data_IF_678931874131
#
_entry.id   IF_678931874131
#
_cell.length_a   1.000
_cell.length_b   1.000
_cell.length_c   1.000
_cell.angle_alpha   90.00
_cell.angle_beta   90.00
_cell.angle_gamma   90.00
#
_symmetry.space_group_name_H-M   'P 1'
#
loop_
_entity.id
_entity.type
_entity.pdbx_description
1 polymer ?
#
# COMPACT_ATOMS: atom_id res chain seq x y z
N UNK A 1 17.00 -25.14 -13.79
CA UNK A 1 15.87 -24.03 -13.89
C UNK A 1 16.46 -23.50 -12.37
N UNK A 2 17.27 -22.71 -11.67
CA UNK A 2 17.55 -22.29 -10.84
C UNK A 2 16.63 -22.14 -9.80
N UNK A 3 16.76 -21.93 -8.53
CA UNK A 3 15.46 -21.76 -7.56
C UNK A 3 14.76 -20.19 -7.76
N UNK A 4 15.82 -19.75 -8.22
CA UNK A 4 15.13 -18.14 -8.44
C UNK A 4 14.24 -18.16 -9.47
N UNK A 5 14.22 -18.81 -10.83
CA UNK A 5 13.59 -18.26 -11.64
C UNK A 5 12.35 -19.08 -11.31
N UNK A 6 11.90 -19.93 -10.40
CA UNK A 6 11.13 -20.88 -9.28
C UNK A 6 10.15 -19.47 -8.86
N UNK A 7 11.25 -18.73 -8.24
CA UNK A 7 10.20 -17.67 -7.39
C UNK A 7 9.27 -16.81 -8.41
N UNK A 8 10.23 -16.16 -9.25
CA UNK A 8 9.61 -15.53 -10.49
C UNK A 8 8.34 -16.04 -10.97
N UNK A 9 8.35 -17.15 -11.22
CA UNK A 9 7.10 -17.57 -11.87
C UNK A 9 5.89 -18.05 -10.75
N UNK A 10 6.31 -18.35 -9.10
CA UNK A 10 5.39 -17.72 -8.24
C UNK A 10 4.51 -16.84 -8.40
N UNK A 11 5.72 -15.55 -8.07
CA UNK A 11 5.06 -14.12 -8.00
C UNK A 11 4.47 -14.18 -9.53
N UNK A 12 4.88 -14.65 -10.30
CA UNK A 12 3.70 -13.89 -12.17
C UNK A 12 2.74 -14.84 -11.63
N UNK A 13 2.32 -15.75 -10.95
CA UNK A 13 1.32 -16.82 -11.02
C UNK A 13 0.05 -16.24 -9.92
N UNK A 14 0.77 -15.94 -8.55
CA UNK A 14 0.06 -15.33 -8.18
C UNK A 14 -0.25 -14.01 -8.13
N UNK A 15 0.52 -12.87 -8.66
CA UNK A 15 0.35 -11.51 -8.34
C UNK A 15 0.00 -11.00 -9.79
N UNK A 16 0.42 -11.48 -11.08
CA UNK A 16 -0.12 -11.46 -11.85
C UNK A 16 -1.33 -12.05 -12.74
N UNK A 17 -0.80 -13.10 -12.96
CA UNK A 17 -1.84 -14.36 -14.08
C UNK A 17 -3.08 -14.70 -13.72
N UNK A 18 -3.60 -14.33 -12.08
CA UNK A 18 -4.76 -13.99 -11.83
C UNK A 18 -5.56 -12.97 -11.26
N UNK A 19 -5.02 -12.00 -12.15
CA UNK A 19 -4.69 -10.71 -11.40
C UNK A 19 -4.75 -9.65 -12.32
N UNK A 20 -5.57 -8.38 -11.92
CA UNK A 20 -5.46 -7.12 -13.02
C UNK A 20 -4.62 -6.62 -13.58
N UNK A 21 -3.30 -6.93 -13.22
CA UNK A 21 -1.82 -6.53 -13.49
C UNK A 21 -1.82 -6.99 -14.98
N UNK A 22 -2.81 -8.50 -15.07
CA UNK A 22 -2.36 -9.15 -16.91
C UNK A 22 -3.40 -8.25 -17.83
N UNK A 23 -4.14 -7.77 -17.00
CA UNK A 23 -5.56 -7.21 -17.97
C UNK A 23 -5.01 -5.58 -18.17
N UNK A 24 -3.96 -5.10 -17.14
CA UNK A 24 -3.47 -3.48 -17.30
C UNK A 24 -1.91 -4.02 -18.39
N UNK A 25 -1.83 -4.92 -18.50
CA UNK A 25 -0.56 -5.18 -19.60
C UNK A 25 -0.89 -5.46 -20.65
N UNK A 26 -2.49 -6.13 -20.94
CA UNK A 26 -2.79 -6.27 -22.83
C UNK A 26 -3.33 -5.10 -22.82
N UNK A 27 -4.16 -4.19 -21.98
CA UNK A 27 -4.49 -2.81 -22.34
C UNK A 27 -3.63 -2.00 -23.16
N UNK A 28 -2.90 -1.84 -21.95
CA UNK A 28 -1.53 -0.72 -22.12
C UNK A 28 -0.10 -1.09 -23.77
N UNK A 29 -0.32 -2.54 -23.65
CA UNK A 29 0.50 -2.91 -24.70
C UNK A 29 -0.62 -2.71 -26.01
N UNK A 30 -1.64 -3.07 -25.86
CA UNK A 30 -2.54 -3.07 -27.22
C UNK A 30 -2.32 -1.50 -27.73
N UNK A 31 -2.85 -0.41 -26.55
CA UNK A 31 -2.57 0.78 -27.32
C UNK A 31 -1.27 1.32 -27.81
N UNK A 32 -0.37 0.91 -27.41
CA UNK A 32 1.08 1.55 -27.84
C UNK A 32 1.03 0.85 -28.63
N UNK A 33 0.92 -0.77 -28.82
CA UNK A 33 0.80 -1.28 -30.65
C UNK A 33 -0.31 -0.21 -31.61
N UNK A 34 -1.50 -0.31 -31.40
CA UNK A 34 -2.47 0.25 -32.27
C UNK A 34 -1.74 1.83 -32.79
N UNK A 35 -0.86 1.98 -31.79
CA UNK A 35 -0.06 3.76 -31.45
C UNK A 35 -1.49 4.89 -31.71
N UNK A 36 -2.15 4.34 -29.81
CA UNK A 36 -3.32 4.89 -30.09
C UNK A 36 -2.91 5.49 -28.67
N UNK A 37 -1.85 6.52 -28.80
CA UNK A 37 -1.23 7.40 -27.59
C UNK A 37 -2.03 8.25 -27.33
N UNK A 38 -2.97 8.76 -27.70
CA UNK A 38 -4.36 9.91 -27.21
C UNK A 38 -5.43 9.51 -25.98
N UNK A 39 -5.76 7.96 -26.78
CA UNK A 39 -6.46 6.95 -25.98
C UNK A 39 -6.27 6.90 -24.80
N UNK A 40 -4.69 6.53 -24.42
CA UNK A 40 -3.93 6.32 -23.54
C UNK A 40 -3.83 7.53 -22.44
N UNK A 41 -2.68 8.53 -23.32
CA UNK A 41 -3.02 9.83 -22.43
C UNK A 41 -4.53 10.52 -21.76
N UNK A 42 -5.52 10.00 -22.56
CA UNK A 42 -7.04 10.50 -22.18
C UNK A 42 -7.49 9.34 -20.85
N UNK A 43 -7.08 8.05 -21.05
CA UNK A 43 -7.40 7.02 -19.91
C UNK A 43 -6.41 7.80 -18.75
N UNK A 44 -5.17 7.89 -18.97
CA UNK A 44 -4.25 8.08 -17.55
C UNK A 44 -4.00 9.91 -17.17
N UNK A 45 -4.83 10.12 -17.56
CA UNK A 45 -5.09 11.85 -17.37
C UNK A 45 -5.52 11.95 -15.74
N UNK A 46 -5.03 13.42 -15.36
CA UNK A 46 -5.37 13.04 -14.02
C UNK A 46 -6.46 13.49 -13.20
N UNK A 47 -7.31 13.04 -11.96
CA UNK A 47 -8.52 13.05 -11.85
C UNK A 47 -9.10 14.44 -11.75
N UNK A 48 -8.33 15.28 -10.98
CA UNK A 48 -8.62 17.24 -11.22
C UNK A 48 -9.11 17.47 -12.50
N UNK A 49 -8.76 16.79 -13.46
CA UNK A 49 -9.18 17.58 -15.15
C UNK A 49 -10.55 17.14 -15.14
N UNK A 50 -10.84 15.69 -15.04
CA UNK A 50 -12.48 14.85 -14.89
C UNK A 50 -12.34 13.76 -13.90
N UNK A 51 -13.78 13.46 -13.63
CA UNK A 51 -14.06 12.54 -12.99
C UNK A 51 -13.95 11.23 -13.71
N UNK A 52 -13.82 9.85 -12.96
CA UNK A 52 -13.30 9.02 -14.13
C UNK A 52 -14.78 7.75 -13.18
N UNK A 53 -15.09 6.90 -14.15
CA UNK A 53 -16.12 5.80 -13.69
C UNK A 53 -16.57 4.90 -14.75
N UNK A 54 -16.76 3.61 -13.73
CA UNK A 54 -17.30 2.74 -14.11
C UNK A 54 -16.20 2.05 -14.96
N UNK A 55 -16.01 1.51 -16.31
CA UNK A 55 -15.10 0.69 -16.84
C UNK A 55 -13.66 1.36 -17.23
N UNK A 56 -13.65 2.21 -17.43
CA UNK A 56 -12.93 3.45 -17.25
C UNK A 56 -11.09 3.84 -15.84
N UNK A 57 -12.13 3.57 -14.67
CA UNK A 57 -11.91 3.77 -13.44
C UNK A 57 -11.43 2.32 -13.62
N UNK A 58 -11.95 1.40 -13.61
CA UNK A 58 -11.26 0.18 -13.55
C UNK A 58 -9.96 -0.40 -14.68
N UNK A 59 -10.33 0.19 -15.53
CA UNK A 59 -8.88 0.24 -16.66
C UNK A 59 -7.74 0.95 -15.52
N UNK A 60 -7.98 1.88 -14.96
CA UNK A 60 -6.86 2.59 -14.54
C UNK A 60 -6.31 2.30 -13.30
N UNK A 61 -7.44 1.51 -12.52
CA UNK A 61 -7.16 0.59 -11.54
C UNK A 61 -6.06 -0.92 -11.90
N UNK A 62 -6.32 -1.01 -13.06
CA UNK A 62 -5.55 -1.88 -13.41
C UNK A 62 -4.14 -2.05 -14.03
N UNK A 63 -4.23 -0.51 -14.16
CA UNK A 63 -2.80 0.16 -14.68
C UNK A 63 -1.96 -0.05 -13.32
N UNK A 64 -2.47 0.69 -12.48
CA UNK A 64 -2.08 1.06 -11.01
C UNK A 64 -1.42 -0.52 -10.29
N UNK A 65 -2.38 -1.35 -10.34
CA UNK A 65 -2.05 -2.84 -10.44
C UNK A 65 -0.65 -3.47 -11.14
N UNK A 66 -0.78 -3.48 -12.59
CA UNK A 66 0.52 -3.57 -13.30
C UNK A 66 1.89 -2.63 -12.74
N UNK A 67 1.83 -1.35 -12.65
CA UNK A 67 2.79 -0.88 -11.89
C UNK A 67 3.12 -1.11 -10.49
N UNK A 68 1.99 -1.37 -9.58
CA UNK A 68 2.31 -2.03 -8.21
C UNK A 68 3.48 -3.60 -8.28
N UNK A 69 3.10 -4.35 -9.22
CA UNK A 69 3.41 -5.45 -9.90
C UNK A 69 4.59 -5.81 -10.20
N UNK A 70 4.89 -4.69 -10.72
CA UNK A 70 6.58 -4.17 -11.49
C UNK A 70 7.35 -3.66 -10.21
N UNK A 71 7.46 -3.18 -9.58
CA UNK A 71 7.49 -2.64 -8.25
C UNK A 71 8.16 -3.93 -7.10
N UNK A 72 7.15 -4.25 -6.78
CA UNK A 72 6.63 -5.80 -6.50
C UNK A 72 8.38 -6.94 -6.74
N UNK A 73 8.54 -7.05 -8.23
CA UNK A 73 9.27 -7.33 -8.99
C UNK A 73 10.74 -6.76 -8.48
N UNK A 74 10.99 -5.40 -8.09
CA UNK A 74 12.04 -4.95 -8.01
C UNK A 74 12.52 -4.85 -6.37
N UNK A 75 11.37 -5.25 -6.09
CA UNK A 75 11.41 -5.58 -4.27
C UNK A 75 12.02 -6.99 -4.40
N UNK A 76 11.86 -7.59 -4.60
CA UNK A 76 12.05 -9.04 -4.75
C UNK A 76 13.78 -9.41 -5.41
N UNK A 77 14.19 -8.65 -6.38
CA UNK A 77 15.63 -8.71 -6.29
C UNK A 77 16.12 -7.81 -5.42
N UNK A 78 15.98 -6.77 -5.33
CA UNK A 78 16.54 -5.94 -3.18
C UNK A 78 16.67 -7.48 -2.42
N UNK A 79 15.43 -8.13 -2.05
CA UNK A 79 15.56 -8.97 -1.02
C UNK A 79 16.37 -10.10 -1.22
N UNK A 80 16.90 -10.49 -2.75
CA UNK A 80 17.45 -11.70 -3.35
C UNK A 80 16.51 -12.89 -3.78
N UNK A 81 15.46 -12.75 -3.27
CA UNK A 81 14.23 -13.70 -3.78
C UNK A 81 14.37 -13.82 -5.13
N UNK A 82 14.08 -12.78 -6.14
CA UNK A 82 14.35 -13.12 -7.24
C UNK A 82 16.00 -13.15 -7.96
N UNK A 83 16.52 -13.30 -9.04
CA UNK A 83 18.10 -12.84 -9.89
C UNK A 83 18.40 -11.79 -9.63
N UNK A 84 19.09 -11.27 -9.31
CA UNK A 84 19.67 -9.58 -8.92
C UNK A 84 19.42 -9.04 -10.62
N UNK A 85 19.66 -9.54 -11.59
CA UNK A 85 18.79 -8.41 -12.42
C UNK A 85 17.18 -9.08 -13.33
N UNK A 86 16.58 -8.21 -13.55
CA UNK A 86 15.68 -8.58 -14.39
C UNK A 86 16.21 -9.32 -15.74
N UNK A 87 15.21 -10.68 -16.07
CA UNK A 87 15.63 -10.64 -17.90
C UNK A 87 15.33 -10.36 -18.71
N UNK A 88 15.89 -10.65 -19.84
CA UNK A 88 15.75 -9.98 -21.20
C UNK A 88 14.01 -9.44 -21.17
N UNK A 89 13.55 -10.66 -21.32
CA UNK A 89 12.00 -10.48 -21.86
C UNK A 89 11.46 -9.48 -20.53
N UNK A 90 11.58 -10.04 -19.11
CA UNK A 90 10.81 -8.65 -18.09
C UNK A 90 11.26 -7.74 -18.27
N UNK A 91 12.40 -7.21 -18.90
CA UNK A 91 13.49 -6.02 -18.77
C UNK A 91 12.78 -5.33 -20.39
N UNK A 92 12.27 -5.86 -21.24
CA UNK A 92 11.78 -5.49 -22.34
C UNK A 92 10.17 -5.35 -22.34
N UNK A 93 9.85 -5.87 -21.76
CA UNK A 93 8.47 -5.82 -21.46
C UNK A 93 8.23 -4.54 -20.05
N UNK A 94 8.91 -4.55 -18.91
CA UNK A 94 9.17 -2.65 -17.87
C UNK A 94 9.40 -1.52 -18.71
N UNK A 95 10.30 -1.57 -19.59
CA UNK A 95 10.60 -0.49 -20.90
C UNK A 95 9.84 0.00 -21.70
N UNK A 96 8.96 -1.52 -22.08
CA UNK A 96 7.96 -1.02 -23.18
C UNK A 96 6.88 -0.17 -22.30
N UNK A 97 6.30 -0.76 -21.34
CA UNK A 97 5.44 -0.32 -20.47
C UNK A 97 5.51 1.47 -19.81
N UNK A 98 6.71 1.19 -19.19
CA UNK A 98 7.28 2.16 -17.85
C UNK A 98 7.48 3.32 -18.75
N UNK A 99 8.14 3.31 -19.59
CA UNK A 99 9.17 4.15 -20.47
C UNK A 99 7.98 5.12 -21.64
N UNK A 100 6.43 4.51 -21.80
CA UNK A 100 5.27 5.18 -22.60
C UNK A 100 5.33 6.73 -22.50
N UNK A 101 5.26 7.38 -22.78
CA UNK A 101 5.01 8.86 -22.30
C UNK A 101 3.77 9.27 -21.07
N UNK A 102 2.75 8.57 -21.78
CA UNK A 102 1.66 8.62 -20.85
C UNK A 102 1.92 7.66 -19.88
N UNK A 103 2.65 7.10 -19.53
CA UNK A 103 2.41 6.07 -17.94
C UNK A 103 3.39 7.07 -17.67
N UNK A 104 4.29 7.40 -18.41
CA UNK A 104 5.19 8.19 -16.81
C UNK A 104 4.65 9.44 -16.46
N UNK A 105 3.92 10.27 -17.47
CA UNK A 105 3.07 11.22 -17.15
C UNK A 105 2.30 11.00 -15.87
N UNK A 106 1.43 9.63 -15.52
CA UNK A 106 0.59 9.33 -14.99
C UNK A 106 1.71 8.88 -13.39
N UNK A 107 2.65 8.29 -13.55
CA UNK A 107 3.37 8.03 -12.50
C UNK A 107 4.26 8.60 -11.60
N UNK A 108 4.74 10.00 -12.68
CA UNK A 108 5.76 10.83 -12.50
C UNK A 108 4.97 12.30 -11.16
N UNK A 109 3.85 12.37 -12.53
CA UNK A 109 3.72 13.98 -12.48
C UNK A 109 2.19 13.47 -11.61
N UNK A 110 0.90 12.96 -12.27
CA UNK A 110 -0.33 12.69 -11.90
C UNK A 110 -0.59 12.22 -10.29
N UNK A 111 -0.09 10.82 -10.00
CA UNK A 111 0.04 10.29 -8.88
C UNK A 111 1.33 9.68 -8.53
N UNK A 112 2.35 10.59 -7.98
CA UNK A 112 3.91 10.41 -7.84
C UNK A 112 4.00 9.02 -6.92
N UNK A 113 4.33 7.87 -7.67
CA UNK A 113 5.53 6.57 -6.93
C UNK A 113 6.88 6.99 -7.60
N UNK A 114 7.67 7.65 -6.76
CA UNK A 114 9.06 7.34 -6.65
C UNK A 114 9.94 6.15 -7.20
N UNK A 115 9.30 5.02 -6.61
CA UNK A 115 8.97 3.24 -6.74
C UNK A 115 9.21 3.17 -8.47
N UNK A 116 8.42 3.69 -8.75
CA UNK A 116 7.66 3.59 -10.47
C UNK A 116 9.01 4.01 -11.07
N UNK A 117 9.52 5.41 -10.63
CA UNK A 117 10.48 5.88 -11.64
C UNK A 117 12.18 4.70 -11.59
N UNK A 118 12.20 3.96 -10.20
CA UNK A 118 13.43 3.68 -9.66
C UNK A 118 13.31 1.90 -10.74
N UNK A 119 11.82 1.71 -10.58
CA UNK A 119 11.95 0.24 -11.11
C UNK A 119 12.19 0.53 -12.92
N UNK A 120 11.28 1.71 -13.52
CA UNK A 120 11.89 2.09 -14.66
C UNK A 120 13.14 1.82 -14.82
N UNK A 121 13.81 2.74 -14.36
CA UNK A 121 15.46 2.90 -14.40
C UNK A 121 16.36 1.77 -14.31
N UNK A 122 16.32 0.95 -13.13
CA UNK A 122 16.44 -0.41 -13.13
C UNK A 122 16.58 -1.19 -14.56
N UNK A 123 15.31 -1.20 -14.78
CA UNK A 123 15.03 -1.63 -16.35
C UNK A 123 15.84 -1.45 -17.21
N UNK A 124 15.79 -0.01 -17.62
CA UNK A 124 16.40 0.62 -18.34
C UNK A 124 18.30 0.69 -18.68
N UNK A 125 18.80 0.68 -17.66
CA UNK A 125 19.82 0.89 -17.88
C UNK A 125 20.47 -0.73 -17.16
N UNK A 126 19.51 -1.74 -17.73
CA UNK A 126 19.86 -2.74 -17.38
C UNK A 126 20.90 -3.59 -16.02
N UNK A 127 20.25 -2.71 -14.89
CA UNK A 127 20.95 -2.84 -13.61
C UNK A 127 21.18 -3.90 -13.02
N UNK A 128 22.01 -4.62 -12.17
CA UNK A 128 22.28 -5.21 -11.32
C UNK A 128 22.35 -5.07 -10.09
N UNK A 129 21.60 -5.56 -9.02
CA UNK A 129 21.66 -5.23 -7.34
C UNK A 129 23.05 -6.00 -7.00
N UNK A 130 23.62 -5.49 -6.42
CA UNK A 130 25.41 -5.10 -6.03
C UNK A 130 25.14 -4.86 -4.34
N UNK A 131 24.00 -5.03 -3.78
CA UNK A 131 23.73 -4.86 -2.50
C UNK A 131 23.46 -6.12 -1.84
N UNK A 132 23.91 -6.38 -0.47
CA UNK A 132 23.70 -7.79 0.26
C UNK A 132 22.07 -8.26 0.09
N UNK A 133 22.92 -9.82 0.16
CA UNK A 133 21.20 -10.17 0.11
C UNK A 133 21.66 -11.49 1.03
N UNK A 134 20.89 -11.99 2.08
CA UNK A 134 20.66 -13.39 2.68
C UNK A 134 19.68 -14.08 2.82
N UNK A 135 19.37 -14.77 4.21
CA UNK A 135 18.19 -15.51 4.76
C UNK A 135 17.68 -14.63 5.54
N UNK A 136 18.15 -13.20 5.60
CA UNK A 136 17.21 -12.25 6.64
C UNK A 136 15.86 -11.63 5.66
N UNK A 137 17.41 -11.19 4.71
CA UNK A 137 16.60 -10.24 3.28
C UNK A 137 15.60 -10.95 2.63
N UNK A 138 15.59 -12.62 3.11
CA UNK A 138 14.11 -13.41 2.16
C UNK A 138 13.25 -13.66 3.14
N UNK A 139 13.77 -13.74 4.55
CA UNK A 139 12.56 -13.85 5.57
C UNK A 139 11.69 -12.50 5.46
N UNK A 140 11.97 -11.20 5.62
CA UNK A 140 11.78 -9.74 5.60
C UNK A 140 10.95 -9.18 4.13
N UNK A 141 11.18 -10.06 3.41
CA UNK A 141 10.08 -10.21 2.07
C UNK A 141 9.27 -11.28 2.11
N UNK A 142 9.19 -12.35 2.97
CA UNK A 142 8.07 -12.54 3.11
C UNK A 142 7.14 -11.89 3.75
N UNK A 143 7.63 -11.85 4.98
CA UNK A 143 6.63 -10.69 5.67
C UNK A 143 5.75 -9.88 5.33
N UNK A 144 6.71 -9.26 4.65
CA UNK A 144 6.34 -8.37 4.05
C UNK A 144 4.98 -8.90 3.10
N UNK A 145 5.54 -9.51 2.41
CA UNK A 145 4.83 -10.21 1.03
C UNK A 145 3.02 -10.58 1.72
N UNK A 146 3.66 -11.22 3.35
CA UNK A 146 2.29 -11.97 3.81
C UNK A 146 0.97 -10.49 4.52
N UNK A 147 2.11 -9.43 4.86
CA UNK A 147 1.42 -8.19 5.42
C UNK A 147 0.73 -7.50 4.34
N UNK A 148 1.16 -7.36 3.04
CA UNK A 148 0.61 -6.62 2.17
C UNK A 148 -0.47 -7.11 1.51
N UNK A 149 -0.86 -8.48 1.46
CA UNK A 149 -2.04 -9.44 1.41
C UNK A 149 -2.58 -9.14 2.12
N UNK A 150 -2.67 -8.94 3.23
CA UNK A 150 -3.80 -9.04 4.63
C UNK A 150 -4.07 -7.56 4.13
N UNK A 151 -3.44 -6.38 3.87
CA UNK A 151 -3.80 -4.94 3.14
C UNK A 151 -4.30 -4.91 2.05
N UNK A 152 -4.45 -6.13 0.95
CA UNK A 152 -5.04 -5.90 -0.39
C UNK A 152 -6.13 -6.90 -0.28
N UNK A 153 -6.33 -7.23 0.94
CA UNK A 153 -7.72 -8.74 0.92
C UNK A 153 -8.89 -8.14 1.97
N UNK A 154 -8.37 -6.63 2.68
CA UNK A 154 -9.42 -6.27 3.63
C UNK A 154 -10.31 -5.11 2.70
N UNK A 155 -11.78 -5.77 3.00
CA UNK A 155 -12.72 -4.56 2.31
C UNK A 155 -12.90 -2.86 3.10
N UNK A 156 -12.96 -3.34 4.18
CA UNK A 156 -12.50 -1.97 4.78
C UNK A 156 -11.26 -0.83 4.70
N UNK A 157 -10.17 -1.71 4.47
CA UNK A 157 -8.92 -0.38 4.09
C UNK A 157 -8.82 -0.44 2.80
N UNK A 158 -9.89 -1.18 2.34
CA UNK A 158 -9.58 -0.86 0.57
C UNK A 158 -10.85 0.52 0.57
N UNK A 159 -11.57 0.61 1.21
CA UNK A 159 -12.78 1.76 1.45
C UNK A 159 -11.81 2.83 2.09
N UNK A 160 -11.29 2.40 2.95
CA UNK A 160 -10.80 3.37 3.72
C UNK A 160 -9.69 4.38 2.35
N UNK A 161 -8.58 3.53 2.22
CA UNK A 161 -7.69 3.95 1.08
C UNK A 161 -8.50 4.95 -0.07
N UNK A 162 -9.27 4.26 -0.85
CA UNK A 162 -9.79 4.57 -1.60
C UNK A 162 -10.69 6.26 -1.46
N UNK A 163 -11.21 6.34 -0.37
CA UNK A 163 -11.48 7.63 0.51
C UNK A 163 -10.36 8.42 0.46
N UNK A 164 -9.26 8.38 1.24
CA UNK A 164 -8.14 8.73 0.93
C UNK A 164 -7.48 9.02 -0.08
N UNK A 165 -7.63 8.43 -1.57
CA UNK A 165 -7.56 9.15 -3.10
C UNK A 165 -8.59 9.30 -3.57
N UNK A 166 -9.05 10.10 -2.69
CA UNK A 166 -9.90 11.25 -3.53
C UNK A 166 -11.65 10.23 -4.44
N UNK A 167 -11.59 9.45 -3.74
CA UNK A 167 -13.05 8.18 -4.05
C UNK A 167 -13.96 8.55 -3.36
N UNK A 168 -15.12 9.08 -3.49
CA UNK A 168 -16.34 9.17 -3.14
C UNK A 168 -17.03 7.93 -3.05
N UNK A 169 -17.90 7.66 -1.77
CA UNK A 169 -18.58 6.57 -1.94
C UNK A 169 -20.07 6.82 -1.54
N UNK A 170 -20.75 7.03 -2.64
CA UNK A 170 -22.45 7.20 -2.71
C UNK A 170 -21.98 8.65 -2.03
N UNK A 171 -22.22 9.37 -0.43
CA UNK A 171 -22.38 10.73 -0.04
C UNK A 171 -21.52 10.31 0.86
N UNK A 172 -20.41 9.55 1.07
CA UNK A 172 -19.08 9.70 1.96
C UNK A 172 -18.18 9.28 0.89
N UNK A 173 -17.17 10.44 1.84
CA UNK A 173 -15.61 10.57 1.30
C UNK A 173 -14.82 10.92 2.48
N UNK A 174 -13.78 10.89 3.25
CA UNK A 174 -12.02 11.18 3.86
C UNK A 174 -12.97 12.16 4.76
N UNK A 175 -13.36 13.19 4.61
CA UNK A 175 -14.05 14.24 5.25
C UNK A 175 -15.12 13.76 6.27
N UNK A 176 -15.78 12.97 6.00
CA UNK A 176 -16.39 12.26 6.90
C UNK A 176 -16.61 10.96 7.80
N UNK A 177 -15.37 10.57 7.27
CA UNK A 177 -14.44 9.05 7.95
C UNK A 177 -13.74 10.03 9.25
N UNK A 178 -12.86 11.65 8.75
CA UNK A 178 -12.53 12.63 9.89
C UNK A 178 -13.17 13.09 10.56
N UNK A 179 -14.15 13.52 10.29
CA UNK A 179 -15.39 13.87 11.54
C UNK A 179 -15.97 12.95 12.63
N UNK A 180 -16.13 11.87 11.89
CA UNK A 180 -16.54 10.62 12.30
C UNK A 180 -15.31 10.18 13.81
N UNK A 181 -13.72 9.91 13.25
CA UNK A 181 -12.92 10.05 14.24
C UNK A 181 -13.24 10.73 15.12
N UNK A 182 -12.82 12.19 14.79
CA UNK A 182 -13.01 13.84 15.55
C UNK A 182 -14.21 13.72 16.38
N UNK A 183 -15.03 12.57 16.40
CA UNK A 183 -16.23 12.76 17.70
C UNK A 183 -16.40 11.30 18.45
N UNK A 184 -15.99 11.30 19.46
CA UNK A 184 -16.39 10.28 20.33
C UNK A 184 -17.52 9.77 20.26
N UNK A 185 -18.69 10.64 20.30
CA UNK A 185 -20.14 10.40 20.02
C UNK A 185 -20.45 9.76 18.69
N UNK A 186 -19.84 10.11 17.60
CA UNK A 186 -19.87 9.46 15.85
C UNK A 186 -19.27 8.26 16.05
N UNK A 187 -18.09 8.06 16.79
CA UNK A 187 -17.34 7.25 16.44
C UNK A 187 -17.74 5.57 17.27
N UNK A 188 -18.14 6.19 18.37
CA UNK A 188 -18.68 5.27 19.51
C UNK A 188 -20.32 4.88 18.60
N UNK A 189 -21.04 5.59 18.40
CA UNK A 189 -22.16 5.07 17.55
C UNK A 189 -21.87 3.85 16.05
N UNK A 190 -20.55 4.24 15.32
CA UNK A 190 -20.27 3.38 14.44
C UNK A 190 -19.48 2.07 14.73
N UNK A 191 -18.93 2.26 16.02
CA UNK A 191 -17.97 1.05 16.43
C UNK A 191 -18.93 0.33 16.80
N UNK A 192 -20.26 0.18 17.73
CA UNK A 192 -21.49 -0.32 17.93
C UNK A 192 -22.57 -0.60 17.51
N UNK A 193 -22.27 -0.03 15.79
CA UNK A 193 -23.67 -0.45 14.64
C UNK A 193 -22.99 -1.69 13.51
N UNK A 194 -24.63 -2.48 14.21
CA UNK A 194 -24.22 -3.35 13.26
C UNK A 194 -24.38 -3.73 11.77
N UNK A 195 -24.78 -2.46 11.54
CA UNK A 195 -24.22 -1.73 9.97
C UNK A 195 -23.43 -1.32 9.24
N UNK A 196 -22.55 -2.45 8.55
CA UNK A 196 -21.70 -2.12 7.57
C UNK A 196 -21.89 -1.09 6.77
N UNK A 197 -22.16 0.54 7.32
CA UNK A 197 -22.52 1.84 6.12
C UNK A 197 -20.98 1.73 5.69
N UNK A 198 -21.42 2.34 4.37
CA UNK A 198 -19.56 2.99 3.69
C UNK A 198 -18.87 3.79 4.50
N UNK A 199 -19.54 4.49 5.61
CA UNK A 199 -18.72 5.25 6.31
C UNK A 199 -18.26 4.63 7.82
N UNK A 200 -18.70 2.75 7.82
CA UNK A 200 -18.15 2.08 8.82
C UNK A 200 -17.15 1.78 8.68
N UNK A 201 -17.36 1.45 7.19
CA UNK A 201 -16.15 0.73 6.53
C UNK A 201 -15.08 1.37 6.65
N UNK A 202 -14.97 3.03 6.09
CA UNK A 202 -13.54 3.99 6.24
C UNK A 202 -13.35 4.09 7.77
N UNK A 203 -14.72 3.83 8.56
CA UNK A 203 -13.97 4.16 9.86
C UNK A 203 -13.04 3.10 10.56
N UNK A 204 -13.80 1.73 10.12
CA UNK A 204 -13.23 0.30 10.46
C UNK A 204 -11.42 0.43 10.03
N UNK A 205 -11.59 0.46 8.09
CA UNK A 205 -10.69 0.62 7.54
C UNK A 205 -9.73 1.49 8.09
N UNK A 206 -9.74 2.63 8.52
CA UNK A 206 -8.69 3.12 9.56
C UNK A 206 -7.86 2.75 10.36
N UNK A 207 -8.66 1.99 11.10
CA UNK A 207 -8.61 1.57 12.54
C UNK A 207 -7.80 0.44 12.41
N UNK A 208 -8.06 -0.94 11.09
CA UNK A 208 -6.95 -1.67 10.68
C UNK A 208 -5.76 -1.38 10.07
N UNK A 209 -5.61 -0.16 8.94
CA UNK A 209 -5.01 0.68 8.62
C UNK A 209 -3.50 1.09 9.43
N UNK A 210 -3.75 1.12 10.86
CA UNK A 210 -3.33 1.75 11.91
C UNK A 210 -2.14 0.54 12.35
N UNK A 211 -2.84 -0.56 12.50
CA UNK A 211 -2.38 -2.10 12.66
C UNK A 211 -1.90 -2.60 11.72
N UNK A 212 -2.03 -2.39 10.57
CA UNK A 212 -1.13 -2.36 9.18
C UNK A 212 0.03 -1.61 9.50
N UNK A 213 0.36 -0.12 9.61
CA UNK A 213 1.20 0.44 10.02
C UNK A 213 1.90 0.20 10.99
N UNK A 214 1.63 -0.56 11.87
CA UNK A 214 2.58 -1.18 13.04
C UNK A 214 3.51 -2.86 12.96
N UNK A 215 2.41 -2.97 11.94
CA UNK A 215 3.42 -4.46 11.78
C UNK A 215 4.13 -4.35 10.39
N UNK A 216 3.89 -2.93 9.77
CA UNK A 216 4.80 -2.67 8.76
C UNK A 216 6.37 -1.76 8.74
N UNK A 217 6.20 -1.20 10.33
CA UNK A 217 7.24 -0.64 11.11
C UNK A 217 8.23 -1.76 11.55
N UNK A 218 7.39 -2.98 12.09
CA UNK A 218 8.22 -4.30 12.36
C UNK A 218 9.35 -5.26 11.44
N UNK A 219 8.31 -5.14 10.19
CA UNK A 219 8.83 -5.46 8.83
C UNK A 219 10.43 -4.51 8.43
N UNK A 220 9.54 -3.28 8.60
CA UNK A 220 10.78 -1.89 8.47
C UNK A 220 12.17 -2.01 9.17
N UNK A 221 12.06 -2.40 10.50
CA UNK A 221 12.96 -2.55 11.79
C UNK A 221 14.14 -4.05 11.43
N UNK A 222 13.58 -4.34 10.99
CA UNK A 222 13.98 -5.80 10.37
C UNK A 222 14.67 -5.74 9.15
N UNK A 223 14.56 -4.84 8.47
CA UNK A 223 15.46 -4.05 7.44
C UNK A 223 16.23 -3.08 7.76
N UNK A 224 16.73 -3.07 8.66
CA UNK A 224 17.78 -2.29 9.16
C UNK A 224 19.21 -2.58 8.74
N UNK A 225 19.56 -3.80 8.26
CA UNK A 225 20.78 -4.30 7.69
C UNK A 225 20.49 -4.18 6.15
N UNK A 226 19.41 -3.81 5.75
CA UNK A 226 19.47 -3.85 4.45
C UNK A 226 18.68 -2.68 3.78
N UNK A 227 19.60 -1.68 4.15
CA UNK A 227 18.48 -0.20 3.69
C UNK A 227 17.90 0.27 2.51
N UNK A 228 18.46 -0.40 1.57
CA UNK A 228 17.64 -0.75 0.04
C UNK A 228 16.33 -1.14 0.14
N UNK A 229 16.49 -2.33 0.50
CA UNK A 229 15.25 -3.20 0.62
C UNK A 229 14.29 -2.07 1.52
N UNK A 230 14.59 -2.09 2.44
CA UNK A 230 14.05 -1.12 3.74
C UNK A 230 13.21 0.43 2.81
N UNK A 231 14.07 1.26 2.19
CA UNK A 231 13.27 1.92 1.17
C UNK A 231 12.56 1.50 0.20
N UNK A 232 12.57 0.14 -0.31
CA UNK A 232 11.81 0.48 -1.76
C UNK A 232 10.60 -0.38 -0.26
N UNK A 233 10.17 -1.21 0.38
CA UNK A 233 9.08 -1.74 1.35
C UNK A 233 8.02 -0.16 1.57
N UNK A 234 9.39 0.71 2.20
CA UNK A 234 8.49 2.52 2.04
C UNK A 234 7.99 3.03 1.03
N UNK A 235 8.78 2.75 0.53
CA UNK A 235 8.50 3.88 -1.19
C UNK A 235 7.33 2.81 -1.95
N UNK A 236 6.97 1.44 -1.70
CA UNK A 236 5.87 0.62 -2.44
C UNK A 236 4.21 1.39 -1.67
N UNK A 237 5.02 2.01 -0.30
CA UNK A 237 3.43 2.63 0.29
C UNK A 237 3.31 4.25 0.57
N UNK A 238 4.43 4.51 0.35
CA UNK A 238 4.70 6.24 0.22
C UNK A 238 3.48 7.08 -0.32
N UNK A 239 3.05 6.54 -1.43
CA UNK A 239 1.71 7.11 -1.63
C UNK A 239 0.67 7.37 -0.80
N UNK A 240 0.43 6.41 -0.23
CA UNK A 240 -0.54 6.29 0.51
C UNK A 240 -0.08 7.00 1.80
N UNK A 241 1.50 7.15 2.45
CA UNK A 241 1.57 8.00 3.77
C UNK A 241 1.51 9.21 3.38
N UNK A 242 1.69 10.05 1.72
CA UNK A 242 2.01 11.50 1.85
C UNK A 242 0.16 11.70 1.50
N UNK A 243 -0.53 10.87 1.16
CA UNK A 243 -2.16 11.41 1.29
C UNK A 243 -2.27 11.25 2.97
N UNK A 244 -2.08 10.27 3.74
CA UNK A 244 -2.61 9.72 5.09
C UNK A 244 -1.91 11.40 5.72
N UNK A 245 -0.67 11.87 5.65
CA UNK A 245 -0.09 12.78 6.02
C UNK A 245 -0.80 14.34 5.68
N UNK A 246 -1.15 14.69 4.46
CA UNK A 246 -1.73 15.65 3.98
C UNK A 246 -3.01 15.86 4.30
N UNK A 247 -3.61 14.73 4.02
CA UNK A 247 -5.32 14.88 4.98
C UNK A 247 -5.30 14.71 6.62
N UNK A 248 -4.72 13.90 7.45
CA UNK A 248 -4.61 13.41 8.77
C UNK A 248 -4.06 14.14 9.74
N UNK A 249 -2.93 14.88 9.67
CA UNK A 249 -1.52 15.00 10.22
C UNK A 249 -2.20 15.93 11.45
N UNK A 250 -3.22 17.01 10.70
CA UNK A 250 -3.42 17.83 12.12
C UNK A 250 -4.80 17.12 12.94
N UNK A 251 -5.07 16.15 12.60
CA UNK A 251 -6.08 15.30 13.45
C UNK A 251 -5.56 14.00 13.81
N UNK A 252 -4.83 13.79 13.84
CA UNK A 252 -4.20 12.20 14.79
C UNK A 252 -4.33 12.15 16.13
N UNK A 253 -3.96 13.75 16.83
CA UNK A 253 -3.83 13.17 18.42
C UNK A 253 -5.15 13.03 18.43
N UNK A 254 -6.45 14.09 18.34
CA UNK A 254 -7.83 13.74 18.60
C UNK A 254 -8.47 12.78 17.90
N UNK A 255 -8.03 12.45 16.83
CA UNK A 255 -8.54 10.66 16.22
C UNK A 255 -8.24 9.60 17.45
N UNK A 256 -6.80 9.74 17.82
CA UNK A 256 -6.53 8.29 18.81
C UNK A 256 -6.71 8.82 20.18
N UNK A 257 -7.00 9.79 20.62
CA UNK A 257 -7.23 10.22 21.96
C UNK A 257 -9.06 9.79 22.18
N UNK A 258 -9.92 9.73 20.79
CA UNK A 258 -11.01 9.06 20.80
C UNK A 258 -11.04 8.07 20.77
N UNK A 259 -10.31 7.11 20.21
CA UNK A 259 -10.40 5.69 19.86
C UNK A 259 -9.86 5.38 21.17
N UNK A 260 -8.54 5.46 21.54
CA UNK A 260 -8.13 5.29 23.10
C UNK A 260 -9.82 5.58 24.23
N UNK A 261 -10.18 6.63 24.04
CA UNK A 261 -11.39 6.69 25.12
C UNK A 261 -12.65 5.91 24.77
N UNK A 262 -13.08 5.77 23.47
CA UNK A 262 -13.86 4.44 22.81
C UNK A 262 -13.65 3.08 23.77
N UNK A 263 -11.89 2.52 23.20
CA UNK A 263 -11.96 1.44 23.81
C UNK A 263 -11.67 1.41 25.43
N UNK A 264 -11.46 2.60 26.00
CA UNK A 264 -11.71 2.76 27.29
C UNK A 264 -13.01 2.41 27.77
N UNK A 265 -14.15 2.20 27.16
CA UNK A 265 -15.23 2.13 27.71
C UNK A 265 -15.96 0.65 27.92
N UNK A 266 -15.76 0.57 28.87
CA UNK A 266 -15.93 -0.81 29.42
C UNK A 266 -17.29 -1.35 28.57
N UNK A 267 -18.42 -0.43 28.52
CA UNK A 267 -19.94 -1.17 27.99
C UNK A 267 -19.66 -0.61 26.61
N UNK A 268 -19.04 -0.46 26.07
CA UNK A 268 -18.77 -0.04 24.52
C UNK A 268 -18.03 -0.95 23.69
N UNK A 269 -17.18 -1.36 24.64
CA UNK A 269 -16.10 -2.59 24.27
C UNK A 269 -16.74 -3.80 24.71
N UNK A 270 -17.09 -4.41 25.59
CA UNK A 270 -18.21 -5.44 25.65
C UNK A 270 -19.23 -5.58 24.60
N UNK A 271 -19.76 -4.36 23.90
CA UNK A 271 -20.99 -4.83 22.71
C UNK A 271 -20.16 -4.80 21.96
N UNK A 272 -19.30 -4.40 21.72
CA UNK A 272 -18.39 -4.78 20.58
C UNK A 272 -18.21 -5.74 20.17
N UNK A 273 -17.18 -6.63 21.28
CA UNK A 273 -16.83 -7.89 21.37
C UNK A 273 -17.81 -8.32 21.14
N UNK A 274 -19.09 -8.69 22.17
CA UNK A 274 -20.38 -9.71 21.38
C UNK A 274 -20.68 -9.01 20.48
N UNK A 275 -20.47 -8.46 19.75
CA UNK A 275 -21.17 -8.45 18.44
C UNK A 275 -20.10 -8.89 17.51
N UNK A 276 -18.56 -8.92 17.74
CA UNK A 276 -17.58 -9.94 17.12
C UNK A 276 -17.96 -10.86 16.87
N UNK A 277 -18.59 -11.86 18.50
CA UNK A 277 -18.64 -13.52 18.33
C UNK A 277 -20.08 -13.99 18.21
N UNK A 278 -20.92 -12.78 17.92
CA UNK A 278 -22.24 -13.23 17.12
C UNK A 278 -23.08 -13.17 18.82
N UNK A 279 -22.69 -12.49 19.87
CA UNK A 279 -22.96 -13.03 20.84
C UNK A 279 -22.75 -14.41 21.91
N UNK A 280 -21.55 -14.97 21.09
CA UNK A 280 -20.94 -16.25 21.49
C UNK A 280 -20.10 -16.28 22.07
N UNK A 281 -19.92 -15.15 22.82
CA UNK A 281 -18.57 -14.78 23.97
C UNK A 281 -18.26 -15.74 24.75
N UNK A 282 -16.93 -16.50 24.39
CA UNK A 282 -16.48 -17.50 25.57
C UNK A 282 -16.33 -17.08 26.89
N UNK A 283 -17.25 -17.75 27.75
CA UNK A 283 -17.09 -17.84 29.31
C UNK A 283 -16.39 -17.19 30.20
N UNK A 284 -15.25 -18.07 29.69
CA UNK A 284 -13.76 -17.44 30.75
C UNK A 284 -13.52 -16.59 29.68
N UNK A 285 -13.97 -15.25 29.35
CA UNK A 285 -12.87 -14.44 27.98
C UNK A 285 -13.20 -13.61 29.12
N UNK A 286 -11.57 -12.54 29.00
CA UNK A 286 -11.15 -11.57 29.99
C UNK A 286 -11.21 -10.41 29.22
N UNK A 287 -12.48 -9.68 29.30
CA UNK A 287 -12.72 -8.27 28.62
C UNK A 287 -11.79 -7.03 29.12
N UNK A 288 -11.14 -7.48 30.32
CA UNK A 288 -10.32 -6.57 30.84
C UNK A 288 -8.96 -6.74 30.06
N UNK A 289 -8.52 -7.64 30.28
CA UNK A 289 -6.97 -7.95 29.39
C UNK A 289 -7.22 -7.59 27.88
N UNK A 290 -8.03 -7.89 27.18
CA UNK A 290 -8.23 -7.88 25.67
C UNK A 290 -8.61 -6.23 25.66
N UNK A 291 -8.96 -5.41 26.22
CA UNK A 291 -9.41 -4.06 26.44
C UNK A 291 -7.89 -3.11 27.21
N UNK A 292 -7.16 -3.55 27.59
CA UNK A 292 -5.72 -3.05 27.91
C UNK A 292 -4.74 -3.44 27.16
N UNK A 293 -5.10 -4.62 25.96
CA UNK A 293 -4.37 -4.89 25.12
C UNK A 293 -4.86 -3.74 23.68
N UNK A 294 -6.16 -3.61 23.57
CA UNK A 294 -6.63 -2.36 22.64
C UNK A 294 -6.47 -1.18 22.44
N UNK A 295 -5.96 -0.64 24.54
CA UNK A 295 -5.51 0.63 24.34
C UNK A 295 -3.85 0.61 24.16
N UNK A 296 -3.36 0.16 24.68
CA UNK A 296 -1.88 -0.21 23.92
C UNK A 296 -1.70 -0.14 22.69
N UNK A 297 -2.15 -1.07 22.09
CA UNK A 297 -2.17 -0.71 20.59
C UNK A 297 -2.45 0.16 20.16
N UNK A 298 -3.52 0.45 20.12
CA UNK A 298 -3.56 2.27 19.84
C UNK A 298 -2.78 3.49 20.05
N UNK A 299 -2.04 3.29 21.54
CA UNK A 299 -1.26 4.16 22.10
C UNK A 299 0.12 3.69 20.98
N UNK A 300 0.49 2.83 20.82
CA UNK A 300 1.62 2.28 20.24
C UNK A 300 1.62 2.78 18.87
N UNK A 301 0.38 2.24 18.17
CA UNK A 301 -0.04 3.33 16.57
C UNK A 301 0.58 4.77 16.51
N UNK A 302 0.28 5.23 17.25
CA UNK A 302 0.06 6.33 17.02
C UNK A 302 1.81 6.88 16.73
N UNK A 303 2.81 6.41 18.31
CA UNK A 303 4.13 6.73 17.39
C UNK A 303 4.51 5.84 16.20
N UNK A 304 4.17 4.46 15.92
CA UNK A 304 4.43 3.95 14.37
C UNK A 304 3.80 4.83 13.35
N UNK A 305 2.72 5.24 13.15
CA UNK A 305 2.92 6.72 12.28
C UNK A 305 3.34 7.59 12.35
N UNK A 306 4.13 8.34 13.11
CA UNK A 306 4.88 8.75 13.05
C UNK A 306 6.57 8.36 12.74
N UNK A 307 7.01 7.23 13.12
CA UNK A 307 7.72 6.43 12.53
C UNK A 307 7.96 6.04 10.94
N UNK A 308 6.42 5.86 10.53
CA UNK A 308 6.49 5.79 9.16
C UNK A 308 6.45 6.60 7.98
N UNK A 309 5.81 7.78 8.90
CA UNK A 309 5.91 9.24 7.95
C UNK A 309 6.95 9.69 7.72
N UNK A 310 8.08 8.76 8.01
CA UNK A 310 9.42 10.23 7.85
C UNK A 310 10.33 9.55 6.61
N UNK A 311 9.97 10.55 6.00
CA UNK A 311 10.35 10.23 4.17
C UNK A 311 11.95 9.89 4.39
N UNK A 312 12.77 10.41 5.33
CA UNK A 312 14.14 9.75 5.41
C UNK A 312 14.50 7.88 4.72
N UNK A 313 13.27 7.33 5.39
CA UNK A 313 13.61 6.57 5.23
C UNK A 313 13.54 5.92 2.84
N UNK A 314 13.21 6.66 2.43
CA UNK A 314 13.45 7.00 0.69
C UNK A 314 14.69 6.81 0.29
N UNK A 315 15.89 7.62 1.68
CA UNK A 315 16.98 7.98 1.30
C UNK A 315 18.11 6.99 0.51
N UNK A 316 18.11 6.01 0.91
CA UNK A 316 18.92 4.50 0.83
C UNK A 316 19.07 4.03 -0.73
N UNK A 317 17.75 3.92 -0.84
CA UNK A 317 17.68 3.71 -2.22
C UNK A 317 17.91 4.97 -3.30
N UNK A 318 17.51 6.16 -2.83
CA UNK A 318 18.01 7.08 -4.33
C UNK A 318 19.56 7.24 -3.75
N UNK A 319 20.30 7.23 -2.90
CA UNK A 319 21.71 7.33 -3.05
C UNK A 319 22.05 5.80 -3.95
N UNK A 320 21.76 4.72 -3.45
CA UNK A 320 21.95 3.99 -4.36
C UNK A 320 21.73 4.18 -6.03
N UNK A 321 20.64 4.51 -6.48
CA UNK A 321 20.70 5.05 -7.75
C UNK A 321 21.26 6.44 -8.50
N UNK A 322 21.48 6.78 -7.68
CA UNK A 322 23.02 8.47 -7.90
C UNK A 322 24.16 7.52 -8.22
N UNK A 323 24.63 6.46 -7.36
CA UNK A 323 25.93 5.98 -6.75
C UNK A 323 26.09 5.61 -8.50
N UNK A 324 25.27 4.46 -8.45
CA UNK A 324 25.06 4.00 -10.16
C UNK A 324 25.01 4.70 -11.59
N UNK A 325 24.65 5.85 -11.54
CA UNK A 325 24.44 6.57 -12.40
C UNK A 325 26.41 7.42 -12.24
N UNK A 326 26.70 7.38 -11.52
CA UNK A 326 28.43 8.05 -11.31
C UNK A 326 29.43 7.13 -11.49
N UNK A 327 29.04 5.82 -11.37
CA UNK A 327 29.88 4.39 -12.33
C UNK A 327 29.38 4.65 -13.94
N UNK A 328 28.73 4.90 -14.34
CA UNK A 328 28.17 4.36 -15.72
C UNK A 328 28.94 5.83 -16.84
N UNK A 329 28.71 6.89 -16.48
CA UNK A 329 29.41 8.15 -16.89
C UNK A 329 30.71 8.87 -16.50
#
# INVERSE_FOLDING_TARGET
>A
MENKDRNYHSLRAEFYKKKMPSQGFDLINHLISENRNNDLHSLLGHHRERGYYGLELDQRFWTDELIGYYNLLLLAVFAGFMPRKFNNHLTQEIIKIMSDEAVKIYYEEHYPYKLAEYTREFAFNKMEYNGETNEDSLRIFNDYISLNRFLKNDDDIDVFLGMLDYVSYGNYDISHVIESLKSFEKLSKIIISENKSILAQGVWGFIKYTSFISQLKIVMESANDFPVLQSAIWLYHEYYFNRLQMKMELFFDEAFFNLEKTMSNELLFKEMVEELYNQNVPKDFNYKELMDFSKKEISDAKGDITYILDERWSFAIADYFKEYQREVY
#
